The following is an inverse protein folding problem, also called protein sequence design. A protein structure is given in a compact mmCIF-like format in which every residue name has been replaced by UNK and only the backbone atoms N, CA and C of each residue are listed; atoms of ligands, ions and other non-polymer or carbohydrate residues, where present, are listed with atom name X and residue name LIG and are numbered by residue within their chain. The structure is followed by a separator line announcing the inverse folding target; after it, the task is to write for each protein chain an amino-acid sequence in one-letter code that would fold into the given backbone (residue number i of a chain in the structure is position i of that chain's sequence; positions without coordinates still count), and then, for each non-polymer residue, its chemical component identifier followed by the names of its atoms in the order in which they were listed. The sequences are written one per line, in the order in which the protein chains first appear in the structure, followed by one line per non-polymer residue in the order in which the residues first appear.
data_IF_368134775004
#
_entry.id   IF_368134775004
#
_cell.length_a   1.000
_cell.length_b   1.000
_cell.length_c   1.000
_cell.angle_alpha   90.00
_cell.angle_beta   90.00
_cell.angle_gamma   90.00
#
_symmetry.space_group_name_H-M   'P 1'
#
loop_
_entity.id
_entity.type
_entity.pdbx_description
1 polymer ?
#
# COMPACT_ATOMS: atom_id res chain seq x y z
N UNK A 1 -0.27 -33.64 -7.31
CA UNK A 1 0.78 -33.49 -6.73
C UNK A 1 1.46 -32.53 -8.28
N UNK A 2 1.50 -31.48 -8.67
CA UNK A 2 2.02 -31.13 -9.73
C UNK A 2 3.30 -29.90 -9.44
N UNK A 3 4.38 -30.32 -9.14
CA UNK A 3 5.39 -29.51 -8.70
C UNK A 3 6.01 -28.91 -10.10
N UNK A 4 4.86 -27.77 -10.82
CA UNK A 4 5.65 -26.62 -11.47
C UNK A 4 6.51 -25.84 -11.34
N UNK A 5 8.10 -26.66 -11.53
CA UNK A 5 9.46 -25.68 -11.62
C UNK A 5 8.83 -24.42 -12.86
N UNK A 6 8.46 -23.41 -12.37
CA UNK A 6 8.56 -22.52 -13.11
C UNK A 6 9.67 -21.81 -13.13
N UNK A 7 10.96 -22.19 -14.27
CA UNK A 7 12.25 -22.16 -14.31
C UNK A 7 12.58 -20.34 -14.15
N UNK A 8 11.83 -19.22 -14.28
CA UNK A 8 12.01 -17.97 -14.63
C UNK A 8 11.12 -17.50 -14.05
N UNK A 9 11.14 -16.70 -13.05
CA UNK A 9 9.67 -15.90 -12.76
C UNK A 9 10.47 -14.84 -13.17
N UNK A 10 10.92 -14.71 -14.12
CA UNK A 10 11.74 -13.09 -14.47
C UNK A 10 10.87 -11.89 -15.28
N UNK A 11 10.22 -12.91 -15.75
CA UNK A 11 8.94 -11.87 -17.04
C UNK A 11 7.49 -11.31 -15.97
N UNK A 12 7.28 -10.28 -16.67
CA UNK A 12 5.62 -10.27 -15.95
C UNK A 12 4.81 -11.09 -16.11
N UNK A 13 4.82 -11.90 -17.24
CA UNK A 13 3.84 -12.86 -17.55
C UNK A 13 3.78 -13.98 -16.12
N UNK A 14 4.74 -14.57 -16.62
CA UNK A 14 4.94 -15.77 -15.24
C UNK A 14 5.02 -14.89 -13.77
N UNK A 15 5.04 -13.28 -13.56
CA UNK A 15 4.67 -13.24 -12.53
C UNK A 15 3.20 -13.41 -11.90
N UNK A 16 2.58 -12.63 -13.08
CA UNK A 16 1.47 -12.06 -12.94
C UNK A 16 0.52 -13.72 -13.00
N UNK A 17 0.73 -14.70 -13.56
CA UNK A 17 0.58 -16.17 -13.20
C UNK A 17 0.79 -16.66 -11.84
N UNK A 18 1.67 -16.43 -11.53
CA UNK A 18 2.22 -17.13 -10.00
C UNK A 18 0.82 -16.46 -8.96
N UNK A 19 1.18 -14.79 -9.38
CA UNK A 19 0.11 -14.40 -8.37
C UNK A 19 -0.90 -15.01 -8.25
N UNK A 20 -1.91 -14.96 -9.52
CA UNK A 20 -2.97 -15.41 -9.83
C UNK A 20 -3.40 -16.67 -8.97
N UNK A 21 -2.27 -17.67 -9.52
CA UNK A 21 -2.28 -19.25 -9.15
C UNK A 21 -2.07 -19.37 -7.43
N UNK A 22 -1.72 -18.21 -6.64
CA UNK A 22 -1.73 -18.41 -5.34
C UNK A 22 -2.88 -17.89 -4.68
N UNK A 23 -3.14 -17.21 -5.20
CA UNK A 23 -4.60 -16.05 -4.98
C UNK A 23 -6.32 -16.50 -5.18
N UNK A 24 -6.26 -17.58 -6.38
CA UNK A 24 -7.33 -17.95 -6.53
C UNK A 24 -7.45 -19.26 -6.98
N UNK A 25 -8.93 -20.18 -6.42
CA UNK A 25 -8.37 -21.38 -6.71
C UNK A 25 -8.51 -21.91 -8.22
N UNK A 26 -7.77 -22.91 -8.17
CA UNK A 26 -7.89 -23.66 -9.59
C UNK A 26 -8.50 -23.98 -10.93
N UNK A 27 -9.76 -23.98 -9.76
CA UNK A 27 -10.80 -25.10 -10.40
C UNK A 27 -11.50 -24.08 -11.00
N UNK A 28 -12.01 -22.62 -10.02
CA UNK A 28 -12.46 -21.55 -10.49
C UNK A 28 -12.12 -20.42 -10.84
N UNK A 29 -10.96 -20.24 -11.01
CA UNK A 29 -9.85 -19.10 -11.14
C UNK A 29 -10.83 -17.74 -12.52
N UNK A 30 -10.80 -18.60 -13.80
CA UNK A 30 -11.26 -17.29 -14.60
C UNK A 30 -12.44 -16.79 -14.51
N UNK A 31 -13.22 -17.97 -14.12
CA UNK A 31 -14.53 -17.41 -13.31
C UNK A 31 -14.87 -16.23 -12.25
N UNK A 32 -13.62 -17.00 -11.67
CA UNK A 32 -13.50 -15.92 -10.34
C UNK A 32 -12.96 -14.63 -10.50
N UNK A 33 -11.84 -14.27 -11.27
CA UNK A 33 -11.34 -13.31 -12.04
C UNK A 33 -12.29 -12.75 -13.19
N UNK A 34 -13.06 -13.36 -13.90
CA UNK A 34 -14.37 -12.86 -14.39
C UNK A 34 -15.03 -11.33 -13.12
N UNK A 35 -15.03 -12.18 -12.57
CA UNK A 35 -17.04 -11.73 -11.56
C UNK A 35 -15.40 -10.56 -10.67
N UNK A 36 -14.38 -10.50 -10.17
CA UNK A 36 -13.83 -9.68 -9.66
C UNK A 36 -13.37 -8.55 -10.13
N UNK A 37 -12.72 -8.46 -11.66
CA UNK A 37 -12.18 -7.50 -12.52
C UNK A 37 -12.68 -6.91 -13.48
N UNK A 38 -14.03 -7.39 -14.14
CA UNK A 38 -15.32 -7.28 -15.09
C UNK A 38 -13.95 -7.65 -16.62
N UNK A 39 -12.86 -8.46 -15.99
CA UNK A 39 -12.65 -8.90 -17.84
C UNK A 39 -12.40 -10.32 -17.97
N UNK A 40 -13.05 -10.37 -19.42
CA UNK A 40 -13.66 -11.64 -19.75
C UNK A 40 -13.44 -12.92 -19.55
N UNK A 41 -13.29 -14.17 -18.43
CA UNK A 41 -13.27 -15.01 -18.31
C UNK A 41 -12.15 -16.11 -19.61
N UNK A 42 -12.98 -15.50 -20.72
CA UNK A 42 -11.52 -16.03 -22.45
C UNK A 42 -10.47 -15.39 -21.97
N UNK A 43 -10.35 -13.93 -22.12
CA UNK A 43 -9.13 -13.06 -21.64
C UNK A 43 -8.30 -13.99 -21.12
N UNK A 44 -8.86 -13.92 -19.75
CA UNK A 44 -8.09 -15.11 -18.34
C UNK A 44 -7.64 -16.22 -18.98
N UNK A 45 -8.10 -17.28 -19.53
CA UNK A 45 -7.53 -18.11 -20.17
C UNK A 45 -6.61 -18.04 -21.48
N UNK A 46 -6.89 -17.01 -22.02
CA UNK A 46 -5.93 -16.93 -23.41
C UNK A 46 -4.65 -16.31 -22.82
N UNK A 47 -4.59 -15.51 -21.77
CA UNK A 47 -3.42 -15.24 -21.20
C UNK A 47 -2.80 -16.69 -20.46
N UNK A 48 -3.71 -16.84 -19.98
CA UNK A 48 -2.87 -18.34 -19.08
C UNK A 48 -2.09 -19.59 -19.95
N UNK A 49 -3.16 -20.02 -21.56
CA UNK A 49 -2.96 -20.34 -22.06
C UNK A 49 -1.46 -19.87 -23.30
N UNK A 50 -1.50 -18.61 -23.08
CA UNK A 50 0.58 -17.80 -23.30
C UNK A 50 -0.27 -17.44 -25.41
N UNK A 51 -1.79 -17.34 -25.79
CA UNK A 51 -2.20 -16.48 -26.12
C UNK A 51 -1.51 -15.05 -26.95
N UNK A 52 -1.94 -14.98 -25.43
CA UNK A 52 -1.64 -13.25 -25.26
C UNK A 52 -0.64 -12.81 -24.17
N UNK A 53 -0.44 -11.83 -24.49
CA UNK A 53 0.25 -11.56 -23.22
C UNK A 53 -0.49 -10.38 -22.16
N UNK A 54 -0.02 -10.15 -21.43
CA UNK A 54 -0.95 -9.82 -19.85
C UNK A 54 -1.42 -7.85 -20.71
N UNK A 55 -2.09 -7.78 -20.53
CA UNK A 55 -2.36 -6.16 -20.93
C UNK A 55 -2.59 -5.34 -19.76
N UNK A 56 -2.57 -4.22 -20.08
CA UNK A 56 -2.48 -2.84 -19.31
C UNK A 56 -4.04 -3.33 -18.03
N UNK A 57 -4.85 -3.25 -18.54
CA UNK A 57 -6.14 -3.88 -17.39
C UNK A 57 -6.03 -5.04 -16.77
N UNK A 58 -5.74 -6.33 -17.38
CA UNK A 58 -5.25 -7.30 -16.27
C UNK A 58 -3.88 -7.17 -14.94
N UNK A 59 -3.09 -6.37 -15.43
CA UNK A 59 -1.89 -6.01 -14.59
C UNK A 59 -2.40 -4.65 -13.70
N UNK A 60 -3.21 -4.04 -14.30
CA UNK A 60 -4.09 -2.86 -13.08
C UNK A 60 -4.88 -4.00 -12.04
N UNK A 61 -6.16 -4.51 -12.88
CA UNK A 61 -7.12 -5.21 -12.29
C UNK A 61 -5.97 -5.62 -11.29
N UNK A 62 -5.56 -7.12 -10.98
CA UNK A 62 -4.37 -7.99 -10.46
C UNK A 62 -4.11 -6.84 -9.26
N UNK A 63 -3.55 -5.90 -9.36
CA UNK A 63 -2.10 -4.56 -8.66
C UNK A 63 -3.37 -4.56 -7.79
N UNK A 64 -4.64 -4.68 -8.17
CA UNK A 64 -5.56 -3.20 -7.30
C UNK A 64 -6.54 -4.57 -6.30
N UNK A 65 -6.94 -5.92 -7.14
CA UNK A 65 -7.03 -6.57 -5.80
C UNK A 65 -6.26 -7.11 -5.22
N UNK A 66 -4.91 -7.26 -5.30
CA UNK A 66 -3.79 -7.81 -4.55
C UNK A 66 -2.97 -6.48 -4.43
N UNK A 67 -2.99 -5.05 -3.62
CA UNK A 67 -2.05 -4.16 -3.93
C UNK A 67 -0.97 -4.52 -3.33
N UNK A 68 -0.65 -4.96 -1.95
CA UNK A 68 0.87 -5.65 -1.28
C UNK A 68 1.82 -6.61 -2.59
N UNK A 69 1.09 -6.78 -3.41
CA UNK A 69 2.20 -7.30 -4.71
C UNK A 69 2.24 -6.62 -5.94
N UNK A 70 1.49 -5.80 -6.14
CA UNK A 70 1.99 -4.52 -6.98
C UNK A 70 3.32 -4.31 -7.45
N UNK A 71 3.81 -4.00 -6.58
CA UNK A 71 5.51 -3.59 -6.58
C UNK A 71 6.12 -4.51 -7.58
N UNK A 72 6.14 -5.67 -6.29
CA UNK A 72 6.74 -7.29 -7.06
C UNK A 72 6.64 -7.31 -8.34
N UNK A 73 5.29 -7.45 -8.84
CA UNK A 73 4.18 -8.12 -10.03
C UNK A 73 4.94 -7.22 -11.48
N UNK A 74 5.16 -5.90 -10.99
CA UNK A 74 5.98 -5.01 -11.67
C UNK A 74 7.33 -5.30 -12.05
N UNK A 75 8.20 -4.59 -10.66
CA UNK A 75 9.40 -4.29 -10.59
C UNK A 75 10.44 -6.10 -10.53
N UNK A 76 9.67 -6.96 -9.77
CA UNK A 76 10.68 -8.31 -10.06
C UNK A 76 11.08 -8.33 -8.69
N UNK A 77 10.92 -7.47 -7.98
CA UNK A 77 11.92 -7.31 -6.36
C UNK A 77 11.15 -6.73 -5.46
N UNK A 78 10.90 -7.55 -4.33
CA UNK A 78 9.98 -6.84 -3.23
C UNK A 78 10.61 -5.54 -2.13
N UNK A 79 9.62 -4.96 -1.49
CA UNK A 79 10.10 -3.65 -0.98
C UNK A 79 9.06 -3.95 0.34
N UNK A 80 9.50 -4.75 1.18
CA UNK A 80 8.39 -5.57 2.15
C UNK A 80 8.51 -4.45 3.31
N UNK A 81 9.89 -3.70 3.55
CA UNK A 81 10.02 -2.74 4.58
C UNK A 81 8.69 -1.89 4.68
N UNK A 82 8.35 -1.37 3.39
CA UNK A 82 7.11 -0.76 3.00
C UNK A 82 5.42 -1.48 3.32
N UNK A 83 5.68 -2.77 3.27
CA UNK A 83 4.49 -3.92 3.30
C UNK A 83 4.28 -4.23 1.42
N UNK A 84 5.22 -3.67 0.87
CA UNK A 84 5.07 -4.48 -0.68
C UNK A 84 6.01 -5.56 -0.66
N UNK A 85 5.18 -6.79 -1.16
CA UNK A 85 5.65 -8.05 -0.54
C UNK A 85 5.72 -9.12 -2.13
N UNK A 86 6.10 -10.10 -1.62
CA UNK A 86 5.91 -10.89 -3.37
C UNK A 86 5.37 -12.08 -2.89
N UNK A 87 4.73 -12.83 -3.82
CA UNK A 87 3.61 -13.86 -3.52
C UNK A 87 4.92 -15.23 -3.02
N UNK A 88 4.23 -16.10 -1.87
CA UNK A 88 4.95 -17.00 -1.88
C UNK A 88 6.35 -18.10 -2.38
N UNK A 89 7.59 -17.94 -2.01
CA UNK A 89 8.21 -18.73 -2.91
C UNK A 89 9.15 -18.02 -3.92
N UNK A 90 8.63 -16.36 -4.28
CA UNK A 90 9.02 -15.76 -5.32
C UNK A 90 9.82 -14.32 -4.53
N UNK A 91 10.06 -14.07 -3.40
CA UNK A 91 10.45 -13.31 -2.16
C UNK A 91 12.41 -12.65 -3.03
N UNK A 92 12.16 -11.66 -3.22
CA UNK A 92 13.71 -11.52 -3.21
C UNK A 92 14.28 -9.74 -2.89
N UNK A 93 14.79 -9.11 -2.45
CA UNK A 93 16.22 -9.76 -1.66
C UNK A 93 15.81 -10.77 -0.56
N UNK A 94 14.95 -10.15 0.19
CA UNK A 94 14.62 -10.61 1.81
C UNK A 94 13.21 -11.43 1.66
N UNK A 95 13.13 -12.54 2.62
CA UNK A 95 11.65 -12.58 3.00
C UNK A 95 11.41 -12.19 3.89
N UNK A 96 10.31 -11.75 4.17
CA UNK A 96 9.78 -10.66 4.87
C UNK A 96 8.32 -11.47 5.32
N UNK A 97 7.60 -11.59 6.82
CA UNK A 97 6.24 -11.90 6.85
C UNK A 97 5.69 -11.03 5.81
N UNK A 98 4.02 -11.15 5.48
CA UNK A 98 2.82 -10.73 4.87
C UNK A 98 2.89 -9.52 6.48
N UNK A 99 2.96 -7.84 5.81
CA UNK A 99 2.04 -7.04 6.52
C UNK A 99 0.85 -6.20 6.52
N UNK A 100 0.17 -7.18 7.53
CA UNK A 100 -1.50 -7.13 6.89
C UNK A 100 -1.82 -5.64 7.06
N UNK A 101 -1.24 -5.17 8.48
CA UNK A 101 -1.43 -3.55 8.29
C UNK A 101 -1.25 -2.79 7.02
N UNK A 102 -0.26 -2.91 6.11
CA UNK A 102 -0.02 -2.25 4.66
C UNK A 102 -0.71 -2.94 4.01
N UNK A 103 -1.50 -4.26 3.94
CA UNK A 103 -2.22 -4.15 3.09
C UNK A 103 -3.64 -3.94 3.00
N UNK A 104 -4.14 -3.93 3.98
CA UNK A 104 -5.43 -3.64 4.56
C UNK A 104 -5.66 -1.52 4.00
N UNK A 105 -4.41 -1.11 4.68
CA UNK A 105 -4.12 0.34 4.48
C UNK A 105 -3.95 0.03 2.69
N UNK A 106 -3.23 -0.38 1.96
CA UNK A 106 -3.18 -0.10 0.40
C UNK A 106 -4.73 -0.12 -0.22
N UNK A 107 -5.69 -1.20 0.28
CA UNK A 107 -6.81 -1.78 -0.01
C UNK A 107 -7.52 0.01 0.19
N UNK A 108 -7.46 0.64 1.38
CA UNK A 108 -8.41 1.50 1.60
C UNK A 108 -7.84 3.06 1.30
N UNK A 109 -6.59 3.11 1.04
CA UNK A 109 -6.35 3.92 0.26
C UNK A 109 -7.05 3.89 -1.58
N UNK A 110 -6.92 2.94 -2.24
CA UNK A 110 -8.10 2.66 -3.34
C UNK A 110 -9.32 2.87 -3.35
N UNK A 111 -10.11 2.20 -2.21
CA UNK A 111 -11.41 2.83 -1.93
C UNK A 111 -11.36 4.84 -1.72
N UNK A 112 -10.42 5.11 -1.17
CA UNK A 112 -10.42 6.57 -1.06
C UNK A 112 -10.32 7.27 -2.40
N UNK A 113 -9.39 6.81 -3.31
CA UNK A 113 -8.89 7.28 -4.22
C UNK A 113 -10.07 6.79 -5.31
N UNK A 114 -11.32 5.74 -5.12
CA UNK A 114 -12.66 5.40 -5.95
C UNK A 114 -13.62 6.50 -5.44
N UNK A 115 -13.94 6.62 -4.23
CA UNK A 115 -14.65 7.58 -4.04
C UNK A 115 -14.40 8.75 -4.34
N UNK A 116 -13.11 9.65 -4.27
CA UNK A 116 -12.72 10.33 -5.09
C UNK A 116 -12.96 10.64 -6.59
N UNK A 117 -12.90 10.22 -7.05
CA UNK A 117 -13.03 9.77 -8.75
C UNK A 117 -14.52 9.93 -8.57
N UNK A 118 -15.69 9.12 -8.26
CA UNK A 118 -16.71 8.62 -8.07
C UNK A 118 -17.41 9.95 -7.63
N UNK A 119 -16.83 10.91 -7.25
CA UNK A 119 -17.23 12.26 -6.24
C UNK A 119 -17.21 13.12 -7.44
N UNK A 120 -16.14 12.67 -8.13
CA UNK A 120 -15.19 13.98 -9.42
C UNK A 120 -16.41 13.65 -10.74
N UNK A 121 -17.10 12.44 -10.92
CA UNK A 121 -17.47 12.11 -11.91
C UNK A 121 -19.10 12.39 -11.76
N UNK A 122 -19.56 12.61 -10.50
CA UNK A 122 -20.85 13.04 -10.53
C UNK A 122 -20.84 14.67 -10.35
N UNK A 123 -19.83 15.40 -10.31
CA UNK A 123 -20.23 16.77 -10.41
C UNK A 123 -19.83 17.07 -12.14
N UNK A 124 -20.94 17.51 -12.95
CA UNK A 124 -20.59 17.80 -14.27
C UNK A 124 -19.89 19.19 -14.60
N UNK A 125 -19.59 19.03 -13.89
CA UNK A 125 -18.79 21.09 -13.71
C UNK A 125 -17.65 20.64 -13.75
N UNK A 126 -17.04 19.30 -13.27
CA UNK A 126 -15.82 19.14 -12.63
C UNK A 126 -15.03 17.66 -14.48
N UNK A 127 -15.91 17.87 -15.44
CA UNK A 127 -15.61 16.78 -16.41
C UNK A 127 -14.86 17.30 -17.26
N UNK A 128 -14.18 18.38 -16.73
CA UNK A 128 -12.84 19.27 -17.65
C UNK A 128 -11.94 18.15 -17.59
N UNK A 129 -11.30 17.83 -18.53
CA UNK A 129 -9.68 17.13 -18.48
C UNK A 129 -8.48 17.89 -17.99
N UNK A 130 -8.92 19.07 -18.17
CA UNK A 130 -7.42 19.77 -17.21
C UNK A 130 -7.92 19.78 -15.64
N UNK A 131 -8.79 19.84 -15.53
CA UNK A 131 -9.29 19.58 -13.72
C UNK A 131 -8.86 18.25 -13.55
N UNK A 132 -9.37 17.47 -14.33
CA UNK A 132 -8.88 15.96 -13.98
C UNK A 132 -7.57 15.72 -13.49
N UNK A 133 -6.43 16.19 -14.80
CA UNK A 133 -5.01 16.53 -14.17
C UNK A 133 -4.65 16.97 -13.19
N UNK A 134 -4.93 18.24 -13.02
CA UNK A 134 -4.64 18.97 -11.61
C UNK A 134 -4.81 18.44 -10.43
N UNK A 135 -6.36 17.47 -10.46
CA UNK A 135 -6.01 17.15 -9.43
C UNK A 135 -5.65 15.73 -8.57
N UNK A 136 -5.12 15.50 -9.78
CA UNK A 136 -4.14 13.90 -9.79
C UNK A 136 -2.87 14.50 -9.58
N UNK A 137 -2.31 15.65 -9.75
CA UNK A 137 -1.00 16.07 -9.41
C UNK A 137 -0.73 16.63 -8.02
N UNK A 138 -1.82 17.39 -7.97
CA UNK A 138 -2.00 17.84 -6.49
C UNK A 138 -2.02 17.42 -4.95
N UNK A 139 -2.89 16.04 -5.19
CA UNK A 139 -3.72 15.57 -4.31
C UNK A 139 -4.73 16.33 -3.85
N UNK A 140 -5.65 14.70 -3.71
CA UNK A 140 -6.74 15.00 -3.90
C UNK A 140 -7.19 15.75 -2.08
N UNK A 141 -6.73 15.89 -1.53
CA UNK A 141 -6.42 15.98 0.27
C UNK A 141 -7.21 18.04 0.49
N UNK A 142 -6.50 18.50 -0.36
CA UNK A 142 -6.27 19.88 -0.56
C UNK A 142 -7.54 20.68 -1.34
N UNK A 143 -8.48 19.95 -2.19
CA UNK A 143 -9.39 20.72 -3.13
C UNK A 143 -10.38 19.95 -2.73
N UNK A 144 -11.11 18.80 -1.87
CA UNK A 144 -12.11 18.61 -2.12
C UNK A 144 -13.24 19.16 -0.75
N UNK A 145 -12.30 19.94 -0.11
CA UNK A 145 -13.49 21.00 0.66
C UNK A 145 -13.72 22.47 -0.34
N UNK A 146 -12.31 22.89 -1.08
CA UNK A 146 -12.82 24.18 -1.86
C UNK A 146 -13.83 23.92 -3.54
N UNK A 147 -13.71 22.40 -3.70
CA UNK A 147 -14.50 21.67 -5.02
C UNK A 147 -15.97 21.97 -4.77
N UNK A 148 -16.29 22.05 -3.71
CA UNK A 148 -18.02 22.37 -3.31
C UNK A 148 -18.72 20.92 -3.37
N UNK A 149 -17.86 19.78 -3.19
CA UNK A 149 -18.30 18.00 -2.87
C UNK A 149 -19.34 18.54 -2.06
N UNK A 150 -20.61 17.47 -2.04
CA UNK A 150 -21.80 17.30 -0.97
C UNK A 150 -21.08 17.00 0.41
N UNK A 151 -22.21 17.20 0.84
CA UNK A 151 -21.72 17.01 2.35
C UNK A 151 -21.32 15.36 2.81
N UNK A 152 -22.41 14.40 1.73
CA UNK A 152 -22.14 12.99 1.80
C UNK A 152 -21.20 12.44 1.50
N UNK A 153 -20.26 13.10 0.27
CA UNK A 153 -18.88 12.89 -0.30
C UNK A 153 -17.86 13.08 0.90
N UNK A 154 -18.05 14.53 1.18
CA UNK A 154 -16.89 14.90 1.93
C UNK A 154 -16.68 14.08 3.77
N UNK A 155 -18.13 13.74 4.02
CA UNK A 155 -18.32 12.85 5.57
C UNK A 155 -18.00 11.37 5.12
N UNK A 156 -18.20 10.79 3.63
CA UNK A 156 -16.92 9.64 3.19
C UNK A 156 -15.80 9.57 3.11
N UNK A 157 -15.00 10.52 2.72
CA UNK A 157 -13.51 10.74 2.55
C UNK A 157 -13.06 11.08 3.58
N UNK A 158 -13.85 12.05 4.46
CA UNK A 158 -13.59 12.07 6.17
C UNK A 158 -12.87 10.80 6.88
N UNK A 159 -14.17 9.67 6.57
CA UNK A 159 -14.48 8.39 7.46
C UNK A 159 -12.89 7.60 6.61
N UNK A 160 -12.76 7.46 5.60
CA UNK A 160 -12.02 6.70 4.62
C UNK A 160 -9.98 7.50 5.40
N UNK A 161 -10.04 8.45 5.32
CA UNK A 161 -8.83 8.90 5.56
C UNK A 161 -8.82 8.80 7.06
N UNK A 162 -9.42 9.06 7.98
CA UNK A 162 -9.18 8.64 9.57
C UNK A 162 -9.26 6.88 9.22
N UNK A 163 -9.38 6.23 8.90
CA UNK A 163 -9.40 4.95 8.67
C UNK A 163 -7.34 4.47 8.27
N UNK A 164 -7.63 5.15 7.32
CA UNK A 164 -5.94 5.20 6.99
C UNK A 164 -4.89 5.93 7.74
N UNK A 165 -5.48 6.63 8.18
CA UNK A 165 -4.54 7.28 9.29
C UNK A 165 -3.97 6.10 10.80
N UNK A 166 -4.97 5.33 10.99
CA UNK A 166 -5.50 4.25 12.03
C UNK A 166 -4.55 2.68 11.57
N UNK A 167 -4.65 2.90 10.04
CA UNK A 167 -3.64 1.30 9.39
C UNK A 167 -2.78 1.92 9.12
N UNK A 168 -1.95 3.21 8.92
CA UNK A 168 -0.76 3.90 8.97
C UNK A 168 -0.17 3.69 10.47
N UNK A 169 -0.45 4.47 11.48
CA UNK A 169 0.19 3.80 12.52
C UNK A 169 0.11 2.12 13.20
N UNK A 170 -0.51 1.25 12.63
CA UNK A 170 -0.61 0.16 13.04
C UNK A 170 0.78 -0.77 11.91
N UNK A 171 0.87 0.10 10.98
CA UNK A 171 1.34 -0.45 9.89
C UNK A 171 3.12 -0.38 10.51
N UNK A 172 2.92 0.80 11.09
CA UNK A 172 4.40 1.59 11.98
C UNK A 172 4.41 0.08 12.76
N UNK A 173 3.64 0.17 13.66
CA UNK A 173 3.60 -0.95 15.44
C UNK A 173 4.18 -1.91 14.96
N UNK A 174 3.70 -2.80 13.38
CA UNK A 174 3.70 -4.03 13.07
C UNK A 174 5.34 -4.15 12.85
N UNK A 175 5.33 -3.30 11.61
CA UNK A 175 6.72 -2.95 11.13
C UNK A 175 7.75 -3.02 12.46
N UNK A 176 7.82 -2.27 13.55
CA UNK A 176 8.56 -2.09 14.27
C UNK A 176 9.11 -3.61 15.38
N UNK A 177 7.64 -4.17 15.42
CA UNK A 177 7.62 -5.59 16.23
C UNK A 177 8.23 -6.50 15.47
N UNK A 178 8.11 -6.43 14.18
CA UNK A 178 8.64 -7.37 13.20
C UNK A 178 9.85 -7.61 12.85
N UNK A 179 10.49 -6.16 13.23
CA UNK A 179 11.69 -5.53 13.10
C UNK A 179 12.60 -5.83 13.72
N UNK A 180 12.19 -5.36 15.30
CA UNK A 180 13.26 -5.08 15.88
C UNK A 180 13.27 -6.47 17.10
N UNK A 181 12.23 -7.62 16.72
CA UNK A 181 11.99 -8.82 17.76
C UNK A 181 13.39 -9.66 17.49
N UNK A 182 14.57 -9.99 17.86
CA UNK A 182 15.33 -11.15 17.04
C UNK A 182 14.25 -12.48 16.65
N UNK A 183 14.95 -12.73 15.67
CA UNK A 183 14.65 -13.94 14.75
C UNK A 183 15.31 -15.31 15.32
N UNK A 184 15.03 -15.75 16.51
CA UNK A 184 14.98 -17.27 16.94
C UNK A 184 13.96 -17.76 16.73
N UNK A 185 14.16 -18.83 15.67
CA UNK A 185 13.19 -19.76 14.55
C UNK A 185 11.57 -19.91 14.50
N UNK A 186 11.57 -18.33 13.21
CA UNK A 186 9.85 -18.45 13.20
C UNK A 186 9.67 -19.77 12.47
N UNK A 187 10.17 -20.54 12.56
CA UNK A 187 9.88 -22.54 12.38
C UNK A 187 8.89 -22.85 13.04
N UNK A 188 9.50 -22.56 14.20
CA UNK A 188 9.11 -22.89 15.64
C UNK A 188 7.32 -22.36 16.18
N UNK A 189 7.63 -21.19 15.64
CA UNK A 189 6.39 -20.19 16.56
C UNK A 189 4.52 -20.52 15.82
N UNK A 190 4.47 -21.17 14.65
CA UNK A 190 3.15 -21.42 14.32
C UNK A 190 2.92 -22.42 14.80
N UNK A 191 3.33 -23.54 15.65
CA UNK A 191 2.86 -24.75 16.67
C UNK A 191 2.66 -23.43 17.95
N UNK A 192 3.70 -23.16 18.65
CA UNK A 192 3.29 -22.54 19.84
C UNK A 192 2.54 -21.32 20.25
N UNK A 193 2.08 -20.60 19.30
CA UNK A 193 0.91 -19.47 18.96
C UNK A 193 0.21 -19.27 20.39
N UNK A 194 -0.73 -19.94 20.44
CA UNK A 194 -1.87 -20.09 21.22
C UNK A 194 -1.27 -19.81 23.04
N UNK A 195 -0.21 -20.28 23.46
CA UNK A 195 0.42 -20.64 24.66
C UNK A 195 1.05 -19.23 24.61
N UNK A 196 1.89 -18.81 23.89
CA UNK A 196 3.15 -17.76 23.75
C UNK A 196 2.15 -16.14 24.56
N UNK A 197 1.13 -15.97 23.55
CA UNK A 197 0.36 -15.04 23.44
C UNK A 197 -0.66 -14.69 25.18
N UNK A 198 -1.15 -15.82 26.03
CA UNK A 198 -1.41 -15.79 27.50
C UNK A 198 0.25 -15.60 28.30
N UNK A 199 1.17 -15.74 27.66
CA UNK A 199 2.28 -15.81 28.33
C UNK A 199 2.81 -14.25 28.32
N UNK A 200 2.71 -13.66 26.95
CA UNK A 200 2.76 -12.02 26.41
C UNK A 200 2.33 -11.49 27.71
N UNK A 201 0.26 -11.54 27.89
CA UNK A 201 -0.48 -10.75 28.26
C UNK A 201 0.38 -10.80 30.47
N UNK A 202 0.84 -11.19 30.28
CA UNK A 202 1.56 -11.69 31.79
C UNK A 202 3.07 -10.79 32.10
N UNK A 203 4.00 -10.03 30.74
CA UNK A 203 4.74 -9.49 30.73
C UNK A 203 4.52 -7.94 30.96
N UNK A 204 4.90 -7.23 32.16
CA UNK A 204 5.22 -5.95 32.41
C UNK A 204 5.37 -5.09 31.52
N UNK A 205 5.17 -3.95 30.84
CA UNK A 205 6.00 -2.88 30.33
C UNK A 205 6.89 -2.74 30.57
N UNK A 206 8.46 -2.66 29.61
CA UNK A 206 9.53 -2.49 29.24
C UNK A 206 9.74 -1.29 29.54
N UNK A 207 10.74 -1.22 31.03
CA UNK A 207 11.23 0.14 31.51
C UNK A 207 12.31 0.69 30.58
N UNK A 208 12.18 1.73 29.92
CA UNK A 208 13.65 2.11 29.18
C UNK A 208 14.50 2.44 30.46
N UNK A 209 15.93 2.53 30.15
CA UNK A 209 16.80 2.88 30.60
C UNK A 209 16.73 4.51 30.75
N UNK A 210 17.44 5.18 31.83
CA UNK A 210 17.58 6.39 31.41
C UNK A 210 18.37 7.48 30.47
N UNK A 211 19.53 6.30 30.10
CA UNK A 211 20.34 7.03 29.13
C UNK A 211 19.30 6.83 27.20
N UNK A 212 18.54 5.64 27.95
CA UNK A 212 17.54 5.44 26.44
C UNK A 212 16.21 6.22 26.26
N UNK A 213 16.57 6.86 27.44
CA UNK A 213 14.72 7.98 26.86
C UNK A 213 15.82 9.67 26.83
N UNK A 214 16.97 9.47 26.97
CA UNK A 214 17.55 11.17 27.00
C UNK A 214 18.15 10.55 25.19
N UNK A 215 18.82 9.43 24.82
CA UNK A 215 18.97 9.36 23.17
C UNK A 215 17.77 9.77 22.38
N UNK A 216 16.68 9.48 22.54
CA UNK A 216 15.52 8.89 21.73
C UNK A 216 14.84 10.71 22.28
N UNK A 217 14.68 11.67 23.24
CA UNK A 217 14.56 12.76 23.57
C UNK A 217 15.24 13.80 22.22
N UNK A 218 16.73 13.59 22.68
CA UNK A 218 17.63 13.98 21.46
C UNK A 218 17.63 14.12 20.06
N UNK A 219 17.26 13.22 19.42
CA UNK A 219 16.73 12.49 18.36
C UNK A 219 15.48 13.05 18.02
N UNK A 220 14.47 13.38 18.59
CA UNK A 220 13.27 13.89 18.58
C UNK A 220 13.78 15.46 18.51
N UNK A 221 14.48 16.02 19.17
CA UNK A 221 14.50 17.35 19.04
C UNK A 221 15.35 17.55 18.07
N UNK A 222 16.48 17.07 17.28
CA UNK A 222 17.25 17.26 16.60
C UNK A 222 15.93 17.22 15.03
N UNK A 223 15.11 16.35 15.12
CA UNK A 223 14.25 16.17 14.10
C UNK A 223 13.03 17.46 13.83
N UNK A 224 12.88 18.14 15.39
CA UNK A 224 12.14 19.54 15.31
C UNK A 224 12.61 19.92 14.32
N UNK A 225 14.23 20.36 14.89
CA UNK A 225 14.95 21.92 14.48
C UNK A 225 14.86 22.01 12.74
N UNK A 226 15.69 20.09 12.46
CA UNK A 226 15.20 19.70 11.12
C UNK A 226 13.81 20.22 10.48
N UNK A 227 12.58 20.22 10.82
CA UNK A 227 11.34 20.59 10.10
C UNK A 227 11.39 21.73 10.14
N UNK A 228 11.58 22.10 10.84
CA UNK A 228 11.84 24.07 11.48
C UNK A 228 12.49 24.74 10.58
N UNK A 229 13.69 24.67 10.19
CA UNK A 229 14.53 24.59 8.77
C UNK A 229 13.67 24.59 7.32
N UNK A 230 12.84 23.08 7.27
CA UNK A 230 12.59 23.46 6.17
C UNK A 230 11.55 24.63 6.03
N UNK A 231 10.69 24.50 7.14
CA UNK A 231 9.41 26.09 7.00
C UNK A 231 10.05 27.04 6.54
N UNK A 232 11.48 27.58 7.32
CA UNK A 232 11.74 28.53 6.78
C UNK A 232 12.13 28.66 5.51
N UNK A 233 12.64 27.73 4.89
CA UNK A 233 13.25 27.39 3.31
C UNK A 233 11.97 28.16 2.76
N UNK A 234 10.87 27.00 2.76
CA UNK A 234 9.58 26.74 2.36
C UNK A 234 8.79 28.17 2.07
N UNK A 235 9.06 29.06 3.62
CA UNK A 235 8.57 30.18 3.72
C UNK A 235 9.19 31.55 2.27
N UNK A 236 10.54 31.06 2.46
CA UNK A 236 11.39 32.32 1.57
C UNK A 236 11.36 32.26 0.41
N UNK A 237 11.08 30.80 -0.34
CA UNK A 237 10.64 30.38 -1.50
C UNK A 237 9.30 31.15 -1.91
N UNK A 238 8.28 30.88 -1.23
CA UNK A 238 6.92 31.84 -0.87
C UNK A 238 7.33 33.40 -1.62
N UNK A 239 7.98 33.95 -0.50
CA UNK A 239 7.91 35.24 -0.78
C UNK A 239 8.45 35.54 -1.88
N UNK A 240 9.99 34.69 -2.66
CA UNK A 240 10.83 35.43 -3.67
C UNK A 240 9.71 34.73 -4.67
N UNK A 241 8.61 34.23 -4.87
CA UNK A 241 7.88 33.77 -5.85
C UNK A 241 6.47 34.74 -5.93
N UNK A 242 6.09 35.40 -5.42
CA UNK A 242 5.01 36.27 -5.14
C UNK A 242 5.77 37.74 -4.65
N UNK A 243 6.66 38.24 -4.75
CA UNK A 243 7.57 39.45 -4.49
C UNK A 243 8.30 40.04 -5.90
N UNK A 244 8.14 39.28 -7.02
CA UNK A 244 8.75 40.13 -8.59
C UNK A 244 6.46 40.28 -9.32
N UNK A 245 6.33 41.00 -9.11
CA UNK A 245 5.04 41.70 -9.83
C UNK A 245 4.77 43.06 -9.03
N UNK A 246 5.76 43.70 -8.92
CA UNK A 246 5.44 45.17 -8.33
C UNK A 246 6.77 46.03 -8.94
N UNK A 247 7.22 45.91 -10.17
CA UNK A 247 7.64 47.58 -10.60
C UNK A 247 7.71 47.04 -12.33
#
# INVERSE_FOLDING_TARGET
MSTSQHPYVWNLRNRLALLIEQQVDEKTRFKALEALTNIKATQWRDFFAGKQRPTAEMIEAASRLWPEYAFWLVTGVSDAEHGHIAPFGADFPRKMPRQEAASKLFIKRIETLDACKDAFNADPDFNDPIMQEHVFVNGYHRSAAQMGFTEAHTARLRELQKECRQLEEARVLEHEIKVRMPIESYEDTEREHPRRVKQLAKLKPVTYSDDAVEDLEQRLKAEQERLERYKRIEHRYKLAQHGTTED
#
